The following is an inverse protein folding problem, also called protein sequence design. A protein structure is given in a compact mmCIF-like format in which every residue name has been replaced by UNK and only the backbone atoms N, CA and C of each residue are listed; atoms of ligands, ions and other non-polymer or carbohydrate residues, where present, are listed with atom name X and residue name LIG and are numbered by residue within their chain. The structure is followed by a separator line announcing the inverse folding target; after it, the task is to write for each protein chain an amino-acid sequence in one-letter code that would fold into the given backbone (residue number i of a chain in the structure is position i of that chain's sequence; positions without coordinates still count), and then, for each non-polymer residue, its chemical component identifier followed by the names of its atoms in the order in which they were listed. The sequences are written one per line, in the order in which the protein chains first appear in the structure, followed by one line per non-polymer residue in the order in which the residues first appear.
data_IF_804716781432
#
_entry.id   IF_804716781432
#
_cell.length_a   1.000
_cell.length_b   1.000
_cell.length_c   1.000
_cell.angle_alpha   90.00
_cell.angle_beta   90.00
_cell.angle_gamma   90.00
#
_symmetry.space_group_name_H-M   'P 1'
#
loop_
_entity.id
_entity.type
_entity.pdbx_description
1 polymer ?
#
# COMPACT_ATOMS: atom_id res chain seq x y z
N UNK A 1 14.62 34.28 6.92
CA UNK A 1 13.80 33.46 6.09
C UNK A 1 13.10 32.18 6.98
N UNK A 2 11.98 32.16 8.10
CA UNK A 2 11.99 30.85 8.63
C UNK A 2 11.26 30.38 7.67
N UNK A 3 11.58 28.62 7.54
CA UNK A 3 11.33 27.80 6.49
C UNK A 3 9.93 27.84 6.69
N UNK A 4 8.76 27.97 5.60
CA UNK A 4 7.80 27.46 5.60
C UNK A 4 7.23 26.61 5.64
N UNK A 5 6.61 26.13 6.47
CA UNK A 5 6.69 24.26 7.37
C UNK A 5 5.90 23.35 6.37
N UNK A 6 5.19 23.87 5.86
CA UNK A 6 4.14 22.88 4.61
C UNK A 6 3.72 23.61 3.33
N UNK A 7 4.61 24.09 2.61
CA UNK A 7 4.50 24.28 1.21
C UNK A 7 4.96 23.68 0.72
N UNK A 8 4.44 23.09 -0.25
CA UNK A 8 4.37 21.93 -1.65
C UNK A 8 5.39 22.84 -2.75
N UNK A 9 6.03 22.12 -3.08
CA UNK A 9 6.38 22.45 -4.33
C UNK A 9 5.75 22.89 -5.45
N UNK A 10 5.93 23.44 -6.56
CA UNK A 10 4.98 23.25 -8.08
C UNK A 10 4.97 21.33 -8.56
N UNK A 11 5.82 21.39 -8.35
CA UNK A 11 6.15 19.66 -8.58
C UNK A 11 4.87 18.54 -7.67
N UNK A 12 5.36 19.02 -6.78
CA UNK A 12 4.11 18.13 -4.95
C UNK A 12 3.24 18.40 -5.84
N UNK A 13 2.49 19.51 -5.78
CA UNK A 13 1.49 20.26 -6.63
C UNK A 13 0.99 19.75 -7.57
N UNK A 14 1.44 19.60 -8.52
CA UNK A 14 1.11 18.70 -9.88
C UNK A 14 0.53 17.78 -9.51
N UNK A 15 1.92 17.02 -9.48
CA UNK A 15 1.15 15.70 -9.16
C UNK A 15 -0.17 15.03 -8.00
N UNK A 16 -0.33 15.65 -6.86
CA UNK A 16 -1.51 15.72 -6.34
C UNK A 16 -2.30 16.05 -6.85
N UNK A 17 -2.33 17.34 -8.01
CA UNK A 17 -3.99 17.69 -8.61
C UNK A 17 -3.64 16.58 -9.46
N UNK A 18 -3.05 16.36 -10.43
CA UNK A 18 -3.31 15.45 -11.09
C UNK A 18 -4.34 13.70 -10.91
N UNK A 19 -3.53 13.49 -9.68
CA UNK A 19 -3.86 12.64 -8.93
C UNK A 19 -5.15 12.69 -7.99
N UNK A 20 -5.57 13.55 -7.96
CA UNK A 20 -6.91 14.24 -7.14
C UNK A 20 -7.82 14.49 -8.45
N UNK A 21 -7.32 14.93 -9.59
CA UNK A 21 -8.38 14.91 -10.76
C UNK A 21 -8.70 13.36 -11.32
N UNK A 22 -7.96 12.58 -11.19
CA UNK A 22 -8.09 11.25 -12.04
C UNK A 22 -9.49 10.82 -11.05
N UNK A 23 -8.65 10.13 -9.47
CA UNK A 23 -9.51 9.74 -8.58
C UNK A 23 -10.94 10.04 -8.43
N UNK A 24 -11.43 11.62 -8.95
CA UNK A 24 -12.41 12.03 -8.73
C UNK A 24 -13.12 11.67 -9.77
N UNK A 25 -12.99 11.68 -11.49
CA UNK A 25 -13.14 11.54 -12.44
C UNK A 25 -13.02 10.15 -12.99
N UNK A 26 -12.44 9.70 -12.70
CA UNK A 26 -11.86 7.96 -12.67
C UNK A 26 -12.32 7.02 -11.75
N UNK A 27 -11.99 7.44 -10.43
CA UNK A 27 -12.16 6.32 -9.89
C UNK A 27 -13.26 6.30 -8.82
N UNK A 28 -13.31 7.48 -8.37
CA UNK A 28 -14.45 7.41 -7.56
C UNK A 28 -15.77 7.45 -8.23
N UNK A 29 -16.16 7.74 -9.39
CA UNK A 29 -17.83 7.12 -9.33
C UNK A 29 -17.86 5.49 -10.26
N UNK A 30 -17.03 4.82 -10.41
CA UNK A 30 -17.16 3.49 -10.19
C UNK A 30 -16.54 2.24 -9.67
N UNK A 31 -16.01 3.05 -8.41
CA UNK A 31 -15.32 2.17 -6.99
C UNK A 31 -16.72 1.13 -6.56
N UNK A 32 -17.58 1.75 -6.05
CA UNK A 32 -18.79 1.01 -5.80
C UNK A 32 -18.95 -0.02 -6.80
N UNK A 33 -19.14 0.11 -8.07
CA UNK A 33 -18.99 -0.83 -8.82
C UNK A 33 -18.61 -1.90 -8.77
N UNK A 34 -16.84 -1.51 -9.22
CA UNK A 34 -15.59 -2.83 -8.98
C UNK A 34 -15.72 -3.30 -7.84
N UNK A 35 -16.09 -3.00 -6.49
CA UNK A 35 -16.29 -3.42 -5.35
C UNK A 35 -17.43 -4.63 -5.17
N UNK A 36 -18.46 -4.59 -5.79
CA UNK A 36 -19.89 -4.65 -5.65
C UNK A 36 -19.49 -6.35 -6.97
N UNK A 37 -18.68 -6.10 -7.94
CA UNK A 37 -18.15 -7.01 -8.96
C UNK A 37 -17.14 -7.39 -8.74
N UNK A 38 -16.55 -7.42 -7.49
CA UNK A 38 -14.94 -8.07 -7.36
C UNK A 38 -13.81 -7.62 -8.27
N UNK A 39 -14.12 -6.79 -8.94
CA UNK A 39 -13.59 -6.75 -10.67
C UNK A 39 -12.16 -6.22 -10.59
N UNK A 40 -10.82 -6.33 -10.96
CA UNK A 40 -9.82 -5.93 -10.65
C UNK A 40 -9.75 -4.59 -11.62
N UNK A 41 -9.12 -3.71 -11.10
CA UNK A 41 -8.95 -1.90 -12.05
C UNK A 41 -7.97 -2.31 -12.71
N UNK A 42 -7.95 -3.40 -14.03
CA UNK A 42 -6.29 -3.08 -14.77
C UNK A 42 -6.68 -1.43 -15.18
N UNK A 43 -7.95 -1.28 -16.09
CA UNK A 43 -7.72 0.08 -17.19
C UNK A 43 -7.61 1.36 -16.29
N UNK A 44 -7.99 1.28 -14.83
CA UNK A 44 -7.58 2.62 -14.06
C UNK A 44 -5.78 2.71 -14.23
N UNK A 45 -5.75 1.31 -13.66
CA UNK A 45 -4.02 0.86 -13.11
C UNK A 45 -3.54 1.53 -14.55
N UNK A 46 -3.96 0.84 -15.83
CA UNK A 46 -3.15 1.26 -17.09
C UNK A 46 -3.48 2.93 -16.99
N UNK A 47 -4.39 3.77 -17.02
CA UNK A 47 -4.63 5.02 -16.84
C UNK A 47 -3.42 5.95 -15.74
N UNK A 48 -3.55 5.28 -14.43
CA UNK A 48 -2.17 5.72 -13.93
C UNK A 48 -1.07 5.20 -13.76
N UNK A 49 -0.70 4.48 -15.02
CA UNK A 49 0.68 4.09 -15.38
C UNK A 49 0.77 5.77 -16.15
N UNK A 50 0.01 5.83 -17.45
CA UNK A 50 0.10 7.17 -18.51
C UNK A 50 0.30 8.06 -17.70
N UNK A 51 -0.12 7.85 -16.39
CA UNK A 51 0.39 9.42 -15.87
C UNK A 51 1.45 9.87 -14.69
N UNK A 52 2.31 8.27 -14.69
CA UNK A 52 3.77 8.50 -13.85
C UNK A 52 3.56 7.75 -12.60
N UNK A 53 1.89 7.49 -12.20
CA UNK A 53 1.53 7.22 -11.07
C UNK A 53 2.46 5.71 -10.56
N UNK A 54 2.72 4.63 -11.45
CA UNK A 54 3.34 3.79 -10.88
C UNK A 54 4.87 3.62 -10.84
N UNK A 55 5.16 4.77 -10.92
CA UNK A 55 6.66 4.67 -10.78
C UNK A 55 7.18 6.36 -9.99
N UNK A 56 6.35 6.91 -9.08
CA UNK A 56 6.35 8.21 -8.76
C UNK A 56 7.87 8.71 -7.54
N UNK A 57 8.15 7.70 -6.96
CA UNK A 57 9.68 7.80 -6.98
C UNK A 57 10.79 7.24 -7.72
N UNK A 58 10.71 6.55 -8.74
CA UNK A 58 11.68 5.67 -9.25
C UNK A 58 12.27 7.49 -11.01
N UNK A 59 13.88 6.91 -10.87
CA UNK A 59 14.14 7.76 -11.57
C UNK A 59 13.48 7.84 -12.99
N UNK A 60 13.93 8.74 -13.85
CA UNK A 60 13.55 8.97 -14.97
C UNK A 60 13.71 7.88 -16.00
N UNK A 61 15.31 7.37 -15.84
CA UNK A 61 15.91 6.81 -16.55
C UNK A 61 15.63 4.80 -16.71
N UNK A 62 14.46 4.63 -15.59
CA UNK A 62 13.73 3.82 -15.48
C UNK A 62 12.34 3.70 -15.34
N UNK A 63 12.23 5.25 -16.41
CA UNK A 63 10.30 5.53 -16.96
C UNK A 63 9.36 6.22 -15.54
N UNK A 64 10.30 6.57 -14.52
CA UNK A 64 9.76 7.21 -13.34
C UNK A 64 9.14 8.26 -13.29
N UNK A 65 8.80 9.09 -12.72
CA UNK A 65 7.99 10.41 -12.42
C UNK A 65 9.53 11.38 -11.75
N UNK A 66 10.34 10.47 -11.16
CA UNK A 66 11.08 11.19 -10.32
C UNK A 66 10.82 12.19 -9.35
N UNK A 67 9.57 12.19 -8.59
CA UNK A 67 8.68 13.29 -8.08
C UNK A 67 9.01 13.92 -6.37
N UNK A 68 9.58 12.75 -6.25
CA UNK A 68 9.81 12.44 -4.67
C UNK A 68 8.68 11.37 -3.60
N UNK A 69 9.29 11.44 -2.51
CA UNK A 69 8.64 10.64 -1.67
C UNK A 69 7.26 11.35 -0.86
N UNK A 70 7.75 13.11 -1.04
CA UNK A 70 6.28 13.57 -0.56
C UNK A 70 5.12 13.42 -1.76
N UNK A 71 5.84 13.58 -2.95
CA UNK A 71 4.59 13.57 -4.35
C UNK A 71 3.94 12.47 -4.11
N UNK A 72 4.70 11.51 -3.38
CA UNK A 72 4.00 10.42 -3.60
C UNK A 72 2.94 10.15 -2.63
N UNK A 73 3.30 10.43 -1.52
CA UNK A 73 2.48 10.51 -0.32
C UNK A 73 1.12 11.48 -0.49
N UNK A 74 1.29 12.37 -1.61
CA UNK A 74 -0.19 13.11 -1.78
C UNK A 74 -0.97 12.48 -3.10
N UNK A 75 -0.05 11.75 -3.80
CA UNK A 75 -0.94 10.96 -4.61
C UNK A 75 -1.42 9.64 -4.16
N UNK A 76 -1.00 9.06 -2.94
CA UNK A 76 -1.52 8.07 -2.48
C UNK A 76 -3.04 8.34 -2.05
N UNK A 77 -2.88 9.82 -0.66
CA UNK A 77 -4.10 10.21 -0.34
C UNK A 77 -5.06 10.20 -1.23
N UNK A 78 -4.85 11.18 -2.13
CA UNK A 78 -6.22 11.29 -3.62
C UNK A 78 -6.13 9.96 -4.18
N UNK A 79 -5.56 8.92 -4.53
CA UNK A 79 -6.38 7.49 -5.44
C UNK A 79 -6.52 7.20 -4.25
N UNK A 80 -6.63 7.16 -3.01
CA UNK A 80 -7.24 6.72 -1.94
C UNK A 80 -8.77 6.31 -1.80
N UNK A 81 -8.69 7.89 -1.69
CA UNK A 81 -10.01 8.41 -1.63
C UNK A 81 -11.11 8.50 -2.95
N UNK A 82 -10.72 8.05 -4.17
CA UNK A 82 -11.23 8.08 -5.01
C UNK A 82 -10.99 6.45 -4.83
N UNK A 83 -10.69 5.44 -4.91
CA UNK A 83 -10.67 3.60 -4.96
C UNK A 83 -9.46 2.94 -3.94
N UNK A 84 -9.94 2.86 -2.82
CA UNK A 84 -8.68 1.89 -2.22
C UNK A 84 -8.12 0.84 -2.70
N UNK A 85 -9.37 0.09 -3.14
CA UNK A 85 -8.67 -1.22 -3.90
C UNK A 85 -7.38 -1.05 -5.45
N UNK A 86 -7.71 0.30 -5.69
CA UNK A 86 -6.83 1.01 -7.00
C UNK A 86 -5.69 1.21 -6.61
N UNK A 87 -5.76 2.05 -5.36
CA UNK A 87 -4.50 2.67 -4.44
C UNK A 87 -3.72 1.65 -3.79
N UNK A 88 -4.32 0.42 -3.26
CA UNK A 88 -3.11 -0.55 -2.87
C UNK A 88 -2.53 -1.43 -3.98
N UNK A 89 -2.76 -1.53 -4.80
CA UNK A 89 -2.10 -2.17 -6.05
C UNK A 89 -1.24 -1.13 -6.40
N UNK A 90 -1.45 0.21 -6.85
CA UNK A 90 -0.47 1.37 -7.04
C UNK A 90 0.63 1.22 -5.84
N UNK A 91 0.40 1.49 -4.69
CA UNK A 91 0.89 0.91 -3.90
C UNK A 91 2.08 -0.01 -3.72
N UNK A 92 1.85 -1.15 -4.29
CA UNK A 92 2.42 -2.31 -3.74
C UNK A 92 3.20 -2.53 -5.66
N UNK A 93 2.86 -1.63 -6.61
CA UNK A 93 3.64 -1.89 -7.50
C UNK A 93 4.60 -0.49 -7.86
N UNK A 94 4.95 1.02 -6.84
CA UNK A 94 5.73 1.21 -6.45
C UNK A 94 6.60 0.57 -5.41
N UNK A 95 6.21 -0.11 -4.31
CA UNK A 95 6.99 -0.94 -3.71
C UNK A 95 7.95 -1.87 -4.01
N UNK A 96 7.46 -2.70 -5.08
CA UNK A 96 8.43 -3.68 -5.93
C UNK A 96 9.20 -2.92 -6.91
N UNK A 97 8.98 -2.03 -7.44
CA UNK A 97 9.79 -1.08 -8.23
C UNK A 97 10.61 -0.65 -7.22
N UNK A 98 10.67 0.31 -6.36
CA UNK A 98 11.85 0.40 -5.77
C UNK A 98 12.40 0.05 -4.84
N UNK A 99 12.00 -1.38 -4.51
CA UNK A 99 12.90 -2.41 -4.29
C UNK A 99 13.76 -2.67 -4.92
N UNK A 100 13.38 -3.23 -6.28
CA UNK A 100 14.60 -3.70 -7.50
C UNK A 100 15.87 -2.58 -8.01
N UNK A 101 15.16 -0.98 -7.94
CA UNK A 101 15.39 0.39 -8.15
C UNK A 101 16.73 0.31 -7.08
N UNK A 102 16.46 0.06 -6.21
CA UNK A 102 17.49 0.27 -5.03
C UNK A 102 18.40 -0.81 -4.67
N UNK A 103 18.05 -2.53 -4.88
CA UNK A 103 18.32 -3.68 -4.39
C UNK A 103 19.18 -4.39 -5.71
N UNK A 104 18.44 -3.74 -7.04
CA UNK A 104 18.81 -4.60 -8.13
C UNK A 104 20.16 -4.29 -8.91
N UNK A 105 20.89 -5.57 -10.02
CA UNK A 105 21.98 -5.19 -10.60
C UNK A 105 21.14 -4.13 -11.62
N UNK A 106 22.03 -3.52 -12.42
CA UNK A 106 21.96 -2.54 -13.47
C UNK A 106 20.91 -3.73 -14.63
N UNK A 107 21.36 -4.94 -14.92
CA UNK A 107 20.45 -5.57 -15.62
C UNK A 107 19.11 -6.02 -15.38
N UNK A 108 18.89 -6.03 -13.94
CA UNK A 108 17.25 -6.13 -13.13
C UNK A 108 16.57 -5.31 -13.47
N UNK A 109 17.14 -3.74 -12.82
CA UNK A 109 16.56 -2.65 -12.86
C UNK A 109 16.07 -2.47 -14.35
N UNK A 110 16.48 -2.44 -15.42
CA UNK A 110 16.33 -2.43 -16.44
C UNK A 110 15.42 -3.36 -17.13
N UNK A 111 15.36 -4.47 -16.68
CA UNK A 111 14.33 -5.18 -16.97
C UNK A 111 12.83 -5.02 -16.76
N UNK A 112 13.07 -4.86 -15.08
CA UNK A 112 11.78 -5.08 -14.28
C UNK A 112 11.02 -3.61 -14.24
N UNK A 113 11.82 -2.48 -14.16
CA UNK A 113 11.24 -1.02 -13.47
C UNK A 113 10.46 -0.71 -14.70
N UNK A 114 11.18 -0.39 -16.01
CA UNK A 114 10.23 0.17 -16.90
C UNK A 114 8.90 -0.65 -17.26
N UNK A 115 9.01 -1.92 -16.85
CA UNK A 115 7.90 -2.67 -17.12
C UNK A 115 6.92 -2.06 -16.06
N UNK A 116 6.98 -2.27 -14.93
CA UNK A 116 6.10 -1.67 -13.74
C UNK A 116 5.66 -0.34 -14.59
N UNK A 117 6.94 0.83 -14.71
CA UNK A 117 6.14 2.47 -14.24
C UNK A 117 5.23 2.31 -15.40
N UNK A 118 5.99 1.69 -16.83
CA UNK A 118 4.84 1.67 -17.66
C UNK A 118 3.44 1.04 -17.70
N UNK A 119 3.13 0.30 -17.02
CA UNK A 119 1.60 -0.59 -16.37
C UNK A 119 1.74 -1.76 -17.45
N UNK A 120 3.09 -1.85 -18.41
CA UNK A 120 3.03 -3.46 -19.49
C UNK A 120 3.25 -4.24 -18.57
N UNK A 121 3.54 -4.13 -17.47
CA UNK A 121 3.13 -5.35 -16.30
C UNK A 121 2.42 -4.06 -15.43
N UNK A 122 0.63 -5.03 -14.98
CA UNK A 122 -0.65 -4.47 -14.79
C UNK A 122 -0.46 -4.27 -13.37
N UNK A 123 0.01 -5.70 -12.78
CA UNK A 123 0.85 -5.72 -10.98
C UNK A 123 2.23 -6.29 -10.72
N UNK A 124 2.86 -5.99 -10.09
CA UNK A 124 3.95 -6.25 -9.32
C UNK A 124 3.55 -7.14 -8.29
N UNK A 125 4.43 -7.73 -7.52
CA UNK A 125 3.97 -8.62 -6.59
C UNK A 125 5.01 -8.88 -5.08
N UNK A 126 4.63 -8.26 -3.69
CA UNK A 126 5.57 -9.12 -2.69
C UNK A 126 5.28 -10.07 -1.85
N UNK A 127 6.08 -11.19 -2.10
CA UNK A 127 5.71 -12.51 -1.79
C UNK A 127 6.53 -12.83 -0.30
N UNK A 128 6.46 -12.12 0.78
CA UNK A 128 7.36 -12.25 1.84
C UNK A 128 6.21 -13.08 3.01
N UNK A 129 4.97 -13.08 2.92
CA UNK A 129 4.22 -13.53 3.97
C UNK A 129 3.61 -15.31 3.58
N UNK A 130 3.54 -16.03 4.85
CA UNK A 130 3.53 -17.72 4.82
C UNK A 130 2.25 -17.96 5.44
N UNK A 131 1.36 -18.73 5.40
CA UNK A 131 0.35 -19.46 6.22
C UNK A 131 0.66 -19.21 8.03
N UNK A 132 1.45 -19.70 7.73
CA UNK A 132 2.26 -19.69 9.72
C UNK A 132 3.16 -18.11 10.14
N UNK A 133 3.77 -17.52 8.66
CA UNK A 133 4.86 -16.39 9.24
C UNK A 133 4.08 -15.29 8.62
N UNK A 134 3.21 -14.37 9.17
CA UNK A 134 2.50 -12.71 9.29
C UNK A 134 4.04 -11.91 10.01
N UNK A 135 3.51 -11.82 11.04
CA UNK A 135 3.93 -10.79 11.75
C UNK A 135 5.64 -11.12 11.96
N UNK A 136 5.92 -12.43 12.35
CA UNK A 136 6.71 -13.01 12.05
C UNK A 136 7.67 -14.11 11.42
N UNK A 137 8.16 -12.69 10.61
CA UNK A 137 8.30 -12.31 8.72
C UNK A 137 9.63 -13.25 8.75
N UNK A 138 10.72 -13.69 9.89
CA UNK A 138 11.87 -14.65 9.51
C UNK A 138 11.44 -15.67 9.94
N UNK A 139 10.69 -16.19 10.56
CA UNK A 139 9.85 -17.68 10.32
C UNK A 139 10.01 -18.33 9.23
N UNK A 140 9.93 -17.84 7.81
CA UNK A 140 9.53 -17.87 6.89
C UNK A 140 10.31 -19.51 6.44
N UNK A 141 9.62 -20.57 5.86
CA UNK A 141 9.50 -21.60 5.85
C UNK A 141 9.77 -22.12 3.93
N UNK A 142 9.68 -21.03 3.29
CA UNK A 142 9.80 -21.35 1.71
C UNK A 142 11.79 -21.32 1.67
N UNK A 143 11.75 -22.50 0.79
CA UNK A 143 13.40 -22.69 0.87
C UNK A 143 14.06 -22.37 -0.45
N UNK A 144 14.92 -21.92 -0.94
CA UNK A 144 15.86 -21.82 -2.20
C UNK A 144 17.00 -22.62 -1.90
N UNK A 145 16.93 -23.69 -2.84
CA UNK A 145 18.24 -24.26 -2.58
C UNK A 145 19.14 -24.36 -4.40
N UNK A 146 20.44 -23.68 -3.86
CA UNK A 146 21.44 -23.52 -5.32
C UNK A 146 21.52 -25.11 -5.80
N UNK A 147 21.37 -25.08 -7.25
CA UNK A 147 21.67 -26.53 -8.39
C UNK A 147 21.92 -25.60 -9.07
N UNK A 148 23.73 -25.52 -9.45
CA UNK A 148 24.66 -25.40 -10.56
C UNK A 148 24.56 -24.31 -10.21
N UNK A 149 23.65 -22.97 -11.62
CA UNK A 149 23.62 -21.89 -11.93
C UNK A 149 21.94 -21.71 -11.98
N UNK A 150 21.30 -22.32 -11.27
CA UNK A 150 19.69 -22.13 -11.18
C UNK A 150 19.54 -22.37 -9.31
N UNK A 151 18.57 -21.67 -8.77
CA UNK A 151 18.04 -22.33 -7.81
C UNK A 151 16.47 -22.63 -7.94
N UNK A 152 16.29 -24.03 -7.05
CA UNK A 152 14.75 -24.76 -6.67
C UNK A 152 14.53 -24.25 -5.81
N UNK A 153 13.02 -23.13 -6.25
CA UNK A 153 12.28 -22.73 -4.55
C UNK A 153 10.97 -23.46 -4.73
N UNK A 154 11.04 -24.17 -3.43
CA UNK A 154 9.97 -25.01 -3.00
C UNK A 154 9.09 -24.35 -1.48
N UNK A 155 8.26 -24.02 -1.65
CA UNK A 155 6.94 -23.84 -0.47
C UNK A 155 5.87 -22.99 -1.05
N UNK A 156 5.56 -21.96 0.00
CA UNK A 156 4.00 -21.12 -0.06
C UNK A 156 3.92 -19.78 0.10
N UNK A 157 3.39 -18.71 0.06
CA UNK A 157 2.98 -17.49 0.15
C UNK A 157 1.58 -17.36 0.39
N UNK A 158 1.54 -16.51 1.20
CA UNK A 158 -0.22 -16.54 1.88
C UNK A 158 -0.38 -14.59 1.61
N UNK A 159 -1.69 -14.44 1.27
CA UNK A 159 -1.96 -12.53 1.22
C UNK A 159 -1.52 -12.00 0.08
N UNK A 160 -0.91 -12.55 -1.11
CA UNK A 160 -0.09 -11.95 -2.16
C UNK A 160 -1.36 -10.35 -2.80
N UNK A 161 -1.07 -9.89 -2.87
CA UNK A 161 -1.66 -9.31 -3.39
C UNK A 161 -1.34 -8.38 -5.05
N UNK A 162 -2.17 -8.82 -5.96
CA UNK A 162 -2.32 -9.03 -7.80
C UNK A 162 -0.89 -10.34 -7.89
N UNK A 163 -0.94 -11.49 -6.84
CA UNK A 163 -0.26 -12.36 -7.64
C UNK A 163 -0.49 -13.13 -8.56
N UNK A 164 -1.93 -13.14 -8.53
CA UNK A 164 -2.40 -13.39 -10.36
C UNK A 164 -2.23 -12.93 -11.23
N UNK A 165 -1.75 -11.87 -11.27
CA UNK A 165 -1.60 -10.67 -12.32
C UNK A 165 -0.25 -10.12 -12.13
N UNK A 166 0.69 -10.31 -11.60
CA UNK A 166 1.98 -10.04 -11.39
C UNK A 166 3.12 -10.20 -12.58
N UNK A 167 3.38 -9.39 -13.00
CA UNK A 167 4.44 -9.65 -14.00
C UNK A 167 5.93 -10.13 -13.43
N UNK A 168 5.80 -9.55 -12.58
CA UNK A 168 6.84 -9.89 -11.27
C UNK A 168 6.97 -10.08 -9.90
N UNK A 169 7.63 -10.67 -9.04
CA UNK A 169 7.16 -11.15 -8.07
C UNK A 169 8.02 -10.96 -6.96
N UNK A 170 8.70 -10.42 -5.85
CA UNK A 170 9.38 -10.69 -5.41
C UNK A 170 9.43 -11.82 -4.44
N UNK A 171 10.44 -12.91 -3.81
CA UNK A 171 10.22 -14.01 -3.56
C UNK A 171 11.22 -13.57 -2.27
N UNK A 172 10.75 -13.96 -0.99
CA UNK A 172 11.35 -14.27 0.04
C UNK A 172 11.55 -15.60 0.18
N UNK A 173 12.99 -16.16 0.33
CA UNK A 173 13.13 -17.68 0.61
C UNK A 173 14.71 -18.08 1.33
N UNK A 174 14.32 -19.35 2.43
CA UNK A 174 15.89 -19.63 2.79
C UNK A 174 16.67 -20.33 2.06
N UNK A 175 18.08 -19.80 1.82
CA UNK A 175 19.36 -20.60 0.84
C UNK A 175 20.18 -20.82 1.86
N UNK A 176 20.16 -20.55 3.45
CA UNK A 176 21.25 -21.00 3.90
C UNK A 176 20.61 -21.16 5.62
N UNK A 177 21.50 -20.74 6.56
CA UNK A 177 21.49 -21.36 7.96
C UNK A 177 20.79 -20.59 8.37
N UNK A 178 20.16 -21.20 9.51
CA UNK A 178 19.30 -20.29 10.31
C UNK A 178 18.86 -18.78 10.76
N UNK A 179 17.84 -18.38 11.15
CA UNK A 179 17.55 -17.15 11.68
C UNK A 179 17.52 -16.00 10.19
N UNK A 180 17.64 -14.89 10.18
CA UNK A 180 17.81 -13.85 9.37
C UNK A 180 18.63 -14.09 8.61
N UNK A 181 19.65 -14.15 8.73
CA UNK A 181 21.15 -14.57 7.81
C UNK A 181 20.63 -15.42 6.57
N UNK A 182 19.76 -16.55 6.94
CA UNK A 182 19.46 -17.38 5.35
C UNK A 182 18.43 -17.18 4.90
N UNK A 183 17.73 -15.88 4.82
CA UNK A 183 16.79 -15.53 3.80
C UNK A 183 17.43 -14.68 2.63
N UNK A 184 17.03 -15.00 1.60
CA UNK A 184 17.56 -14.30 0.36
C UNK A 184 16.08 -14.12 -0.58
N UNK A 185 16.39 -13.22 -1.11
CA UNK A 185 15.32 -13.09 -2.43
C UNK A 185 15.35 -12.65 -3.84
N UNK A 186 14.18 -12.98 -4.46
CA UNK A 186 14.19 -13.41 -5.76
C UNK A 186 13.41 -12.66 -6.57
N UNK A 187 13.36 -12.93 -7.92
CA UNK A 187 12.77 -12.33 -9.00
C UNK A 187 12.05 -13.21 -9.90
N UNK A 188 10.87 -13.95 -9.07
CA UNK A 188 9.84 -14.48 -9.66
C UNK A 188 9.36 -14.02 -10.84
N UNK A 189 9.27 -14.53 -12.36
CA UNK A 189 8.32 -13.95 -13.42
C UNK A 189 6.90 -14.88 -13.28
N UNK A 190 6.05 -13.81 -13.24
CA UNK A 190 4.38 -14.49 -13.56
C UNK A 190 4.55 -15.79 -14.78
N UNK A 191 3.90 -16.40 -14.25
CA UNK A 191 3.53 -17.67 -15.16
C UNK A 191 5.06 -18.34 -15.35
N UNK A 192 5.99 -18.32 -14.53
CA UNK A 192 7.11 -19.54 -14.29
C UNK A 192 6.95 -20.77 -13.92
N UNK A 193 7.31 -21.99 -14.66
CA UNK A 193 7.34 -23.25 -14.81
C UNK A 193 7.42 -23.21 -12.91
N UNK A 194 6.29 -24.04 -12.22
CA UNK A 194 6.10 -24.49 -11.00
C UNK A 194 5.77 -23.58 -10.01
N UNK A 195 5.11 -21.96 -10.69
CA UNK A 195 4.51 -20.96 -9.77
C UNK A 195 3.23 -21.38 -9.83
N UNK A 196 2.46 -21.65 -8.62
CA UNK A 196 1.10 -22.22 -8.84
C UNK A 196 0.56 -21.12 -8.26
N UNK A 197 -0.98 -20.21 -8.48
CA UNK A 197 -1.18 -18.94 -8.20
C UNK A 197 -2.55 -20.11 -7.72
N UNK A 198 -2.84 -19.86 -6.17
CA UNK A 198 -4.45 -20.42 -5.62
C UNK A 198 -5.42 -19.56 -5.97
N UNK A 199 -6.65 -19.87 -4.68
CA UNK A 199 -7.61 -19.35 -5.20
C UNK A 199 -7.70 -17.99 -5.25
N UNK A 200 -8.71 -16.86 -4.85
CA UNK A 200 -8.71 -15.72 -5.05
C UNK A 200 -9.51 -15.87 -3.48
N UNK A 201 -8.45 -15.04 -2.50
CA UNK A 201 -9.44 -14.62 -1.17
C UNK A 201 -10.91 -14.00 -1.27
N UNK A 202 -11.83 -14.55 -0.48
CA UNK A 202 -13.06 -13.24 -0.31
C UNK A 202 -12.90 -12.50 0.88
N UNK A 203 -12.92 -11.57 1.08
CA UNK A 203 -12.68 -10.18 1.58
C UNK A 203 -13.59 -9.53 1.88
N UNK A 204 -13.57 -9.08 3.33
CA UNK A 204 -14.56 -8.01 3.68
C UNK A 204 -14.67 -6.54 3.08
N UNK A 205 -13.22 -6.36 2.83
CA UNK A 205 -13.10 -4.73 1.72
C UNK A 205 -12.12 -5.03 0.90
N UNK A 206 -11.38 -4.04 0.22
CA UNK A 206 -10.58 -3.87 -1.10
C UNK A 206 -10.54 -4.94 -1.99
N UNK A 207 -11.91 -5.36 -1.98
CA UNK A 207 -12.83 -6.74 -2.88
C UNK A 207 -12.57 -6.47 -4.54
N UNK A 208 -12.09 -5.10 -4.87
CA UNK A 208 -11.77 -5.17 -6.06
C UNK A 208 -10.20 -5.23 -6.41
N UNK A 209 -9.35 -5.53 -5.23
CA UNK A 209 -7.93 -5.93 -4.83
C UNK A 209 -8.11 -6.89 -4.78
N UNK A 210 -6.90 -8.10 -6.10
CA UNK A 210 -6.95 -9.34 -6.31
C UNK A 210 -6.01 -10.05 -5.04
N UNK A 211 -6.14 -10.80 -4.67
CA UNK A 211 -4.88 -11.55 -2.85
C UNK A 211 -5.34 -12.83 -3.28
N UNK A 212 -4.32 -13.31 -3.60
CA UNK A 212 -4.23 -14.74 -3.72
C UNK A 212 -2.80 -15.70 -2.52
N UNK A 213 -3.52 -17.01 -2.70
CA UNK A 213 -2.00 -17.45 -2.07
C UNK A 213 -1.14 -17.92 -3.42
N UNK A 214 0.14 -17.98 -2.99
CA UNK A 214 1.01 -18.60 -3.98
C UNK A 214 1.78 -20.00 -3.56
N UNK A 215 1.63 -21.03 -4.66
CA UNK A 215 2.98 -22.31 -3.75
C UNK A 215 3.63 -22.83 -5.01
N UNK A 216 5.40 -22.84 -4.78
CA UNK A 216 6.39 -23.16 -5.62
C UNK A 216 6.24 -24.61 -5.45
N UNK A 217 6.76 -25.55 -6.30
CA UNK A 217 6.97 -26.68 -6.59
C UNK A 217 8.32 -27.04 -7.59
N UNK A 218 9.44 -27.50 -7.13
CA UNK A 218 10.39 -27.16 -7.85
C UNK A 218 10.62 -25.85 -8.87
N UNK A 219 9.99 -24.78 -8.58
CA UNK A 219 10.14 -23.42 -9.38
C UNK A 219 11.44 -23.23 -9.36
N UNK A 220 12.40 -23.47 -10.41
CA UNK A 220 13.52 -22.94 -11.10
C UNK A 220 13.72 -21.76 -11.92
N UNK A 221 14.39 -21.01 -11.28
CA UNK A 221 15.23 -19.60 -11.30
C UNK A 221 16.70 -19.69 -11.35
N UNK A 222 17.13 -18.33 -12.45
CA UNK A 222 18.71 -18.53 -12.53
C UNK A 222 19.40 -18.16 -11.38
N UNK A 223 20.64 -18.29 -11.01
CA UNK A 223 21.42 -17.42 -10.15
C UNK A 223 21.08 -16.24 -10.13
N UNK A 224 21.23 -15.29 -11.21
CA UNK A 224 20.95 -13.90 -11.79
C UNK A 224 19.35 -13.09 -11.24
N UNK A 225 18.40 -14.18 -10.86
CA UNK A 225 17.10 -13.60 -10.34
C UNK A 225 17.32 -13.39 -9.09
N UNK A 226 18.47 -13.76 -8.15
CA UNK A 226 18.76 -12.78 -6.80
C UNK A 226 18.94 -11.28 -6.80
N UNK A 227 17.76 -10.84 -5.81
CA UNK A 227 18.30 -9.36 -5.63
C UNK A 227 18.61 -9.08 -4.78
N UNK A 228 19.95 -8.46 -4.36
CA UNK A 228 20.84 -8.48 -3.93
C UNK A 228 21.44 -9.81 -3.43
N UNK A 229 22.54 -9.13 -2.32
CA UNK A 229 23.35 -10.71 -1.66
C UNK A 229 22.44 -11.54 -1.23
N UNK A 230 23.53 -12.85 -1.53
CA UNK A 230 22.52 -13.85 -0.61
C UNK A 230 22.59 -14.09 0.83
N UNK A 231 21.50 -14.34 1.65
CA UNK A 231 21.75 -14.15 2.64
C UNK A 231 21.33 -12.83 3.25
N UNK A 232 21.14 -11.59 2.42
CA UNK A 232 20.50 -10.29 2.96
C UNK A 232 18.99 -9.85 2.12
N UNK A 233 18.14 -11.00 2.40
CA UNK A 233 16.76 -10.87 1.84
C UNK A 233 15.98 -10.46 2.98
N UNK A 234 16.58 -10.61 4.28
CA UNK A 234 15.79 -10.26 5.57
C UNK A 234 15.72 -8.46 5.83
N UNK A 235 16.98 -7.46 5.90
CA UNK A 235 17.14 -6.18 5.43
C UNK A 235 16.73 -5.61 4.51
N UNK A 236 16.30 -6.39 3.34
CA UNK A 236 15.37 -5.91 2.03
C UNK A 236 14.32 -5.78 2.21
N UNK A 237 13.65 -6.93 2.92
CA UNK A 237 12.42 -6.99 3.13
C UNK A 237 11.63 -5.92 3.86
N UNK A 238 12.91 -5.70 5.84
CA UNK A 238 12.51 -4.52 6.18
C UNK A 238 12.75 -2.93 5.77
N UNK A 239 13.29 -2.66 4.79
CA UNK A 239 13.90 -1.67 4.13
C UNK A 239 12.31 -0.88 3.68
N UNK A 240 12.12 -2.34 2.70
CA UNK A 240 11.05 -2.45 1.27
C UNK A 240 9.42 -2.00 2.61
N UNK A 241 9.03 -2.95 3.53
CA UNK A 241 8.58 -2.49 4.59
C UNK A 241 8.50 -1.27 5.34
N UNK A 242 9.82 -0.41 5.85
CA UNK A 242 9.41 1.09 6.00
C UNK A 242 8.88 2.09 4.85
N UNK A 243 9.03 1.69 3.57
CA UNK A 243 8.32 2.66 2.48
C UNK A 243 6.89 2.06 2.84
N UNK A 244 6.73 1.32 2.65
CA UNK A 244 5.60 0.58 2.72
C UNK A 244 4.13 0.97 3.51
N UNK A 245 5.04 1.37 4.77
CA UNK A 245 4.11 1.62 6.00
C UNK A 245 3.71 3.27 6.06
N UNK A 246 4.34 3.93 5.17
CA UNK A 246 4.22 5.44 4.56
C UNK A 246 3.03 5.37 3.44
N UNK A 247 3.29 4.26 2.49
CA UNK A 247 1.94 3.85 1.66
C UNK A 247 0.83 3.85 2.51
N UNK A 248 0.85 2.68 3.20
CA UNK A 248 -0.75 2.44 3.98
C UNK A 248 -0.99 3.15 4.73
N UNK A 249 -0.45 4.63 5.67
CA UNK A 249 -0.56 5.77 6.22
C UNK A 249 -1.57 6.45 5.09
N UNK A 250 -0.69 6.85 4.13
CA UNK A 250 -1.51 7.45 3.13
C UNK A 250 -3.06 7.13 2.45
N UNK A 251 -2.87 5.64 2.10
CA UNK A 251 -4.03 5.14 1.87
C UNK A 251 -5.04 4.98 2.66
N UNK A 252 -5.11 4.96 4.23
CA UNK A 252 -5.44 5.28 5.35
C UNK A 252 -6.22 6.77 5.32
N UNK A 253 -5.32 7.35 5.30
CA UNK A 253 -6.15 9.01 5.31
C UNK A 253 -6.84 9.22 4.38
N UNK A 254 -6.29 8.37 3.03
CA UNK A 254 -7.51 8.88 1.78
C UNK A 254 -8.78 8.08 1.94
N UNK A 255 -9.09 6.86 2.17
CA UNK A 255 -10.15 6.42 2.60
C UNK A 255 -10.74 7.20 3.97
N UNK A 256 -10.42 7.81 4.97
CA UNK A 256 -10.86 8.19 5.74
C UNK A 256 -11.19 9.77 5.32
N UNK A 257 -10.54 10.27 5.01
CA UNK A 257 -10.94 11.44 4.26
C UNK A 257 -12.25 11.47 3.25
N UNK A 258 -12.60 10.39 2.20
CA UNK A 258 -13.55 9.93 1.76
C UNK A 258 -14.86 9.73 2.65
N UNK A 259 -14.68 8.89 3.30
CA UNK A 259 -15.87 8.50 4.74
C UNK A 259 -16.35 10.07 5.39
N UNK A 260 -15.55 10.82 5.62
CA UNK A 260 -15.88 12.28 6.16
C UNK A 260 -16.51 13.21 5.18
N UNK A 261 -15.52 13.29 3.85
CA UNK A 261 -16.56 14.14 2.71
C UNK A 261 -17.69 13.38 2.68
N UNK A 262 -18.05 12.44 2.48
CA UNK A 262 -19.39 11.68 2.41
C UNK A 262 -20.51 11.98 3.96
N UNK A 263 -19.88 11.64 4.84
CA UNK A 263 -20.69 12.12 6.19
C UNK A 263 -20.69 13.69 6.26
N UNK A 264 -19.71 14.39 5.92
CA UNK A 264 -20.08 16.13 6.12
C UNK A 264 -21.57 16.62 5.08
N UNK A 265 -21.08 15.95 3.47
CA UNK A 265 -22.05 15.89 2.55
C UNK A 265 -23.79 15.64 3.02
N UNK A 266 -23.87 14.35 4.00
CA UNK A 266 -25.03 13.93 4.32
C UNK A 266 -25.43 14.47 5.31
N UNK A 267 -24.58 15.04 6.07
CA UNK A 267 -25.30 15.62 7.72
C UNK A 267 -25.92 17.25 6.96
N UNK A 268 -25.67 17.55 5.30
CA UNK A 268 -26.29 19.07 5.74
C UNK A 268 -27.27 18.95 4.89
N UNK A 269 -27.34 17.56 4.16
CA UNK A 269 -28.56 17.17 3.35
C UNK A 269 -29.39 16.47 3.85
N UNK A 270 -29.24 16.13 4.71
CA UNK A 270 -30.34 15.23 5.83
C UNK A 270 -30.95 16.17 6.80
N UNK A 271 -32.13 15.96 6.88
CA UNK A 271 -33.13 16.53 8.16
C UNK A 271 -33.60 15.55 8.94
N UNK A 272 -33.54 15.95 10.38
CA UNK A 272 -34.23 15.57 11.14
C UNK A 272 -35.08 16.37 12.56
N UNK A 273 -36.32 16.29 12.26
CA UNK A 273 -36.80 17.07 13.81
C UNK A 273 -36.67 18.35 13.29
N UNK A 274 -36.78 18.85 12.13
CA UNK A 274 -37.16 20.04 11.43
C UNK A 274 -35.84 20.95 10.61
N UNK A 275 -34.87 20.93 11.08
CA UNK A 275 -33.36 21.09 10.86
C UNK A 275 -32.37 20.04 10.22
N UNK A 276 -31.46 20.42 9.45
CA UNK A 276 -30.08 19.31 8.76
C UNK A 276 -29.59 19.04 10.05
N UNK A 277 -28.80 17.98 9.86
CA UNK A 277 -28.68 16.93 11.17
C UNK A 277 -27.09 17.57 11.57
N UNK A 278 -26.53 18.19 10.95
CA UNK A 278 -25.25 19.20 10.93
C UNK A 278 -25.42 19.96 11.75
N UNK A 279 -26.94 20.80 12.48
CA UNK A 279 -26.86 21.45 13.04
C UNK A 279 -26.40 20.94 15.24
N UNK A 280 -26.92 19.61 15.06
CA UNK A 280 -26.99 19.00 16.35
C UNK A 280 -25.08 19.20 16.59
N UNK A 281 -25.27 19.27 17.67
CA UNK A 281 -23.91 19.18 18.67
C UNK A 281 -22.63 18.11 18.59
N UNK A 282 -23.46 17.01 19.16
CA UNK A 282 -22.85 15.34 18.76
C UNK A 282 -22.38 15.39 17.47
N UNK A 283 -23.18 15.60 16.49
CA UNK A 283 -22.45 15.61 14.80
C UNK A 283 -21.16 16.29 14.38
N UNK A 284 -21.74 17.88 14.64
CA UNK A 284 -20.52 18.39 14.70
C UNK A 284 -19.30 17.99 14.96
N UNK A 285 -19.60 18.13 16.52
CA UNK A 285 -17.83 17.41 17.44
C UNK A 285 -18.00 15.85 16.67
N UNK A 286 -17.90 15.19 16.94
CA UNK A 286 -17.98 14.03 15.86
C UNK A 286 -17.19 14.55 14.51
N UNK A 287 -17.51 14.93 13.71
CA UNK A 287 -17.22 15.34 12.36
C UNK A 287 -15.61 16.23 12.58
N UNK A 288 -15.83 16.97 13.62
CA UNK A 288 -14.75 17.83 13.69
C UNK A 288 -13.34 17.05 14.54
N UNK A 289 -13.98 15.96 15.55
CA UNK A 289 -12.66 15.38 15.90
C UNK A 289 -12.28 14.48 14.77
N UNK A 290 -12.53 13.85 14.54
CA UNK A 290 -12.30 13.12 13.17
C UNK A 290 -11.52 14.28 12.03
N UNK A 291 -11.84 15.17 11.90
CA UNK A 291 -11.45 16.02 10.55
C UNK A 291 -10.08 16.62 11.52
N UNK A 292 -9.65 17.04 12.60
CA UNK A 292 -8.74 17.05 13.34
C UNK A 292 -7.55 16.12 13.18
N UNK A 293 -8.26 14.64 13.29
CA UNK A 293 -7.38 13.53 13.73
C UNK A 293 -6.51 13.00 12.21
N UNK A 294 -7.30 12.95 11.12
CA UNK A 294 -6.84 13.03 10.38
C UNK A 294 -5.76 14.02 9.28
N UNK A 295 -6.14 15.54 9.55
CA UNK A 295 -5.04 16.28 9.74
C UNK A 295 -3.49 15.72 10.45
N UNK A 296 -3.74 15.46 11.42
CA UNK A 296 -2.45 15.19 12.65
C UNK A 296 -2.27 13.65 11.56
N UNK A 297 -2.75 13.18 11.09
CA UNK A 297 -2.22 12.14 10.42
C UNK A 297 -1.59 12.22 8.98
N UNK A 298 -2.28 13.18 8.89
CA UNK A 298 -1.50 13.21 7.27
C UNK A 298 -0.09 14.37 7.62
N UNK A 299 -0.15 15.18 8.63
CA UNK A 299 1.13 15.88 8.99
C UNK A 299 2.71 14.92 9.11
N UNK A 300 2.24 13.71 10.53
CA UNK A 300 2.94 12.42 10.46
C UNK A 300 3.34 11.49 9.59
N UNK A 301 2.47 11.40 8.21
CA UNK A 301 2.48 10.72 7.26
C UNK A 301 3.56 11.50 6.06
N UNK A 302 3.85 12.99 6.00
CA UNK A 302 4.67 13.85 5.17
C UNK A 302 5.52 13.76 5.76
N UNK A 303 5.59 14.29 7.42
CA UNK A 303 7.26 14.13 8.36
C UNK A 303 7.87 12.89 7.82
N UNK A 304 7.00 11.64 8.03
CA UNK A 304 7.70 10.24 7.26
C UNK A 304 8.50 10.60 5.71
N UNK A 305 7.68 10.98 5.25
CA UNK A 305 7.90 11.09 3.66
C UNK A 305 8.97 11.74 3.17
N UNK A 306 8.89 13.16 4.16
CA UNK A 306 10.06 14.25 3.98
C UNK A 306 11.54 13.64 4.39
N UNK A 307 11.45 12.99 5.60
CA UNK A 307 12.75 12.20 5.80
C UNK A 307 12.81 11.12 4.69
N UNK A 308 12.14 10.15 4.40
CA UNK A 308 12.75 9.71 3.30
C UNK A 308 13.18 10.10 2.09
N UNK A 309 12.70 11.16 1.78
CA UNK A 309 13.42 12.30 0.52
C UNK A 309 14.48 13.04 0.87
N UNK A 310 14.70 12.99 2.22
CA UNK A 310 15.94 13.86 2.79
C UNK A 310 17.09 12.89 2.60
N UNK A 311 17.01 11.34 2.63
CA UNK A 311 17.68 10.20 2.89
C UNK A 311 18.22 9.63 4.22
N UNK A 312 17.48 10.42 4.94
CA UNK A 312 17.28 10.07 6.68
C UNK A 312 16.54 8.81 6.93
N UNK A 313 16.89 8.44 8.43
CA UNK A 313 16.34 7.02 8.79
C UNK A 313 14.85 7.67 8.78
N UNK A 314 13.98 7.06 8.41
CA UNK A 314 12.58 7.11 8.84
C UNK A 314 11.77 6.17 9.62
N UNK A 315 12.04 4.88 9.79
CA UNK A 315 11.52 4.00 10.24
C UNK A 315 10.51 3.86 11.44
N UNK A 316 10.51 5.10 12.30
CA UNK A 316 9.95 5.05 13.76
C UNK A 316 8.61 6.17 13.51
N UNK A 317 9.00 6.96 12.33
CA UNK A 317 8.38 8.00 12.04
C UNK A 317 6.95 7.46 11.07
N UNK A 318 7.41 6.11 10.22
CA UNK A 318 6.78 5.47 9.43
C UNK A 318 5.72 4.51 10.45
N UNK A 319 6.34 3.97 11.36
CA UNK A 319 5.35 3.37 12.15
C UNK A 319 4.59 4.58 13.08
N UNK A 320 5.10 5.40 13.47
CA UNK A 320 4.03 6.23 14.10
C UNK A 320 2.94 6.59 13.00
N UNK A 321 3.19 7.41 11.96
CA UNK A 321 2.33 7.58 11.00
C UNK A 321 1.71 6.79 10.69
N UNK A 322 1.97 5.16 10.18
CA UNK A 322 1.09 3.91 10.15
C UNK A 322 -0.10 4.06 10.94
N UNK A 323 0.88 3.73 12.61
CA UNK A 323 -0.12 3.24 13.27
C UNK A 323 -1.62 4.30 13.49
N UNK A 324 -1.40 5.59 13.59
CA UNK A 324 -2.12 6.81 13.91
C UNK A 324 -2.88 6.80 12.99
N UNK A 325 -2.54 7.20 11.39
CA UNK A 325 -3.15 6.78 10.57
C UNK A 325 -4.70 5.76 10.37
N UNK A 326 -3.55 4.41 10.54
CA UNK A 326 -4.81 3.50 10.16
C UNK A 326 -5.52 3.33 11.63
N UNK A 327 -5.80 3.20 12.64
CA UNK A 327 -6.46 3.70 13.72
C UNK A 327 -7.52 4.72 13.72
N UNK A 328 -7.12 6.32 12.73
CA UNK A 328 -7.87 7.31 13.57
C UNK A 328 -9.29 7.34 11.79
N UNK A 329 -8.12 6.30 10.89
CA UNK A 329 -9.21 6.31 9.24
C UNK A 329 -10.09 5.39 9.50
N UNK A 330 -9.98 4.16 10.84
CA UNK A 330 -11.14 3.73 11.16
C UNK A 330 -11.72 4.32 11.54
N UNK A 331 -11.92 5.08 12.60
CA UNK A 331 -12.53 6.00 13.88
C UNK A 331 -13.11 6.93 12.37
N UNK A 332 -12.85 7.61 11.26
CA UNK A 332 -13.10 7.57 10.50
C UNK A 332 -14.35 7.59 9.87
N UNK A 333 -14.25 6.30 9.42
CA UNK A 333 -15.76 5.44 8.44
C UNK A 333 -16.17 5.12 9.79
N UNK A 334 -16.05 4.81 10.73
CA UNK A 334 -17.16 4.41 11.55
C UNK A 334 -17.83 5.13 12.25
N UNK A 335 -17.52 6.33 12.41
CA UNK A 335 -18.13 7.84 12.26
C UNK A 335 -19.03 8.10 11.27
N UNK A 336 -18.26 7.65 9.67
CA UNK A 336 -19.29 8.07 8.98
C UNK A 336 -20.85 7.30 9.09
N UNK A 337 -20.25 5.97 9.17
CA UNK A 337 -21.77 5.21 9.25
C UNK A 337 -22.65 5.54 10.04
N UNK A 338 -22.22 5.80 11.24
CA UNK A 338 -23.04 6.09 12.49
C UNK A 338 -23.58 7.30 11.72
N UNK A 339 -23.22 8.35 11.57
CA UNK A 339 -23.84 9.72 11.04
C UNK A 339 -24.64 9.70 9.47
N UNK A 340 -24.29 9.09 8.61
CA UNK A 340 -25.55 8.42 7.88
C UNK A 340 -26.44 7.34 8.69
N UNK A 341 -26.88 6.85 9.97
CA UNK A 341 -27.54 6.03 10.18
C UNK A 341 -27.54 5.03 9.86
N UNK A 342 -28.92 4.36 9.17
CA UNK A 342 -29.59 3.04 8.70
C UNK A 342 -28.99 3.49 6.87
N UNK A 343 -28.79 4.45 6.55
CA UNK A 343 -28.65 4.55 5.31
C UNK A 343 -26.68 4.22 4.86
N UNK A 344 -26.03 4.23 6.46
CA UNK A 344 -24.78 3.92 6.50
C UNK A 344 -24.27 2.59 5.96
N UNK A 345 -25.09 2.01 6.55
CA UNK A 345 -25.27 0.16 6.51
C UNK A 345 -25.43 -0.53 5.23
N UNK A 346 -26.17 0.49 4.48
CA UNK A 346 -26.08 -0.45 2.65
C UNK A 346 -25.67 0.37 2.09
N UNK A 347 -25.73 -0.64 1.03
CA UNK A 347 -24.50 0.15 -0.29
C UNK A 347 -24.70 0.91 -1.70
N UNK A 348 -26.26 1.57 -1.48
CA UNK A 348 -26.03 3.26 -2.15
C UNK A 348 -25.18 4.01 -1.28
N UNK A 349 -24.94 3.64 -0.22
CA UNK A 349 -24.08 4.79 0.51
C UNK A 349 -22.70 4.23 0.52
N UNK A 350 -21.18 5.24 0.17
CA UNK A 350 -20.10 5.00 0.39
C UNK A 350 -19.52 4.81 1.81
N UNK A 351 -20.44 4.63 2.84
CA UNK A 351 -19.72 4.36 3.79
C UNK A 351 -19.76 3.42 4.85
N UNK A 352 -20.30 2.42 3.89
CA UNK A 352 -20.14 0.76 4.49
C UNK A 352 -19.06 0.18 4.00
N UNK A 353 -18.92 0.76 2.35
CA UNK A 353 -17.45 0.27 2.10
C UNK A 353 -16.26 0.84 2.23
N UNK A 354 -16.45 2.36 3.03
CA UNK A 354 -14.68 2.65 3.45
C UNK A 354 -14.47 2.26 5.22
N UNK A 355 -15.85 1.90 5.45
CA UNK A 355 -15.53 1.23 6.75
C UNK A 355 -14.57 -0.30 6.34
N UNK A 356 -15.40 -1.29 5.56
CA UNK A 356 -15.11 -2.36 4.87
C UNK A 356 -13.31 -2.34 4.59
N UNK A 357 -13.35 -1.17 3.92
CA UNK A 357 -11.86 -1.08 3.29
C UNK A 357 -11.06 -0.37 4.09
N UNK A 358 -11.05 0.23 5.30
CA UNK A 358 -9.94 0.69 6.04
C UNK A 358 -9.82 -0.34 7.27
N UNK A 359 -10.66 -1.12 7.20
CA UNK A 359 -10.20 -2.19 8.43
C UNK A 359 -8.86 -2.99 8.21
N UNK A 360 -9.32 -3.43 7.05
CA UNK A 360 -7.36 -4.40 6.65
C UNK A 360 -6.22 -3.46 7.20
N UNK A 361 -6.06 -1.87 7.11
CA UNK A 361 -4.94 -0.57 6.73
C UNK A 361 -4.56 -1.52 8.49
N UNK A 362 -5.08 -1.62 9.47
CA UNK A 362 -4.48 -1.76 10.55
C UNK A 362 -3.54 -3.19 10.86
N UNK A 363 -3.89 -4.07 9.80
CA UNK A 363 -3.47 -5.35 9.79
C UNK A 363 -2.41 -5.36 9.30
N UNK A 364 -2.72 -5.22 7.80
CA UNK A 364 -0.81 -5.48 6.65
C UNK A 364 -0.24 -4.43 6.87
N UNK A 365 0.97 -5.08 6.12
CA UNK A 365 2.30 -4.61 5.94
C UNK A 365 2.75 -3.96 7.29
N UNK A 366 2.72 -5.02 8.63
CA UNK A 366 2.51 -4.96 10.18
C UNK A 366 1.80 -4.29 10.43
N UNK A 367 1.04 -5.07 11.60
CA UNK A 367 0.04 -5.04 12.08
C UNK A 367 0.25 -3.28 13.71
N UNK A 368 -0.97 -2.65 13.92
CA UNK A 368 -0.77 -1.58 15.20
C UNK A 368 -0.01 -2.21 16.03
N UNK A 369 0.25 -3.83 16.45
CA UNK A 369 1.13 -3.52 17.86
C UNK A 369 2.48 -4.25 16.89
N UNK A 370 2.95 -4.69 15.59
CA UNK A 370 4.29 -4.33 15.68
C UNK A 370 4.65 -3.08 15.21
N UNK A 371 4.00 -2.04 14.85
CA UNK A 371 4.40 -0.55 14.84
C UNK A 371 4.30 0.04 16.03
N UNK A 372 3.82 -0.20 17.04
CA UNK A 372 4.00 -0.43 18.44
C UNK A 372 5.52 -0.99 18.89
N UNK A 373 5.86 -2.01 18.64
CA UNK A 373 7.30 -2.85 18.91
C UNK A 373 8.14 -1.87 18.57
N UNK A 374 8.06 -1.85 16.82
CA UNK A 374 9.19 -0.70 16.57
C UNK A 374 9.41 0.45 17.02
N UNK A 375 8.10 1.30 17.33
CA UNK A 375 8.57 2.79 17.84
C UNK A 375 9.05 2.44 19.37
N UNK A 376 8.71 1.45 20.32
CA UNK A 376 9.00 1.20 22.01
C UNK A 376 10.85 0.74 21.76
N UNK A 377 11.17 0.19 20.77
CA UNK A 377 12.85 -0.02 20.23
C UNK A 377 13.42 1.05 20.15
N UNK A 378 12.81 1.99 19.71
CA UNK A 378 13.57 3.35 19.16
C UNK A 378 13.41 4.35 20.61
N UNK A 379 12.03 4.24 21.37
CA UNK A 379 12.35 4.85 22.70
C UNK A 379 13.51 4.48 23.60
N UNK A 380 13.64 2.93 23.40
CA UNK A 380 14.29 2.50 24.92
C UNK A 380 15.59 2.03 25.06
N UNK A 381 15.91 1.72 23.63
CA UNK A 381 17.28 1.37 23.07
C UNK A 381 17.76 2.54 22.60
N UNK A 382 18.39 2.81 23.55
CA UNK A 382 19.41 4.77 23.23
C UNK A 382 21.13 4.04 22.85
#
# INVERSE_FOLDING_TARGET
MQPRLFELTEAQQLVRDTARNYAQKTLAPIAGQLDRERRFPAEQLAGLAELGMMGVNIAEEYGGAQAGAVAYALAMMEIAQGCASTAVTMAVNNLVAETIARHGTEAQKRRYVPEITSGRYVAASFGLSEPHAGSDAAALRTTARRDGNEYVINGSKQWITSGDRAGVIIVWARTGVEGNRGISCFLVEGGTKGLHVGRHEDKMGLRASSTVSLSFEDLRVPASAMLGPEGRGFPIALAALDSGRVGIACQAIGIGTAALDSAVRYAKDRHTFGQPIANYQAIRFALADVATELDAARLLALRAAALKEAGKSFTREGAMAKVFATEKANKACDTAVQVHGGYGYIDEFPAERHYRDARITTIYEGSSEIMRIVIGRYLLVA
#
